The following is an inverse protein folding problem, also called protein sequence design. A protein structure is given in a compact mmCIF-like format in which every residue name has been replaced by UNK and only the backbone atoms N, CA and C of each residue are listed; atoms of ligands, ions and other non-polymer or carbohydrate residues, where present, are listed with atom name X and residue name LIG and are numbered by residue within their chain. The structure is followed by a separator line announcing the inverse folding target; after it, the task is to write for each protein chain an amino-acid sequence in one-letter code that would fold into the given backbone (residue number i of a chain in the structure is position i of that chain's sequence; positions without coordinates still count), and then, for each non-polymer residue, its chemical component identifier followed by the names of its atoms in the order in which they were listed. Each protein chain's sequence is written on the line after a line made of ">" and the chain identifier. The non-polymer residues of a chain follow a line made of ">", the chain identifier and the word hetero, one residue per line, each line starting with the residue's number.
data_IF_201136200734
#
_entry.id   IF_201136200734
#
_cell.length_a   1.000
_cell.length_b   1.000
_cell.length_c   1.000
_cell.angle_alpha   90.00
_cell.angle_beta   90.00
_cell.angle_gamma   90.00
#
_symmetry.space_group_name_H-M   'P 1'
#
loop_
_entity.id
_entity.type
_entity.pdbx_description
1 polymer ?
#
# COMPACT_ATOMS: atom_id res chain seq x y z
N UNK A 1 -11.79 -22.71 64.83
CA UNK A 1 -12.59 -22.97 63.98
C UNK A 1 -13.12 -22.45 63.09
N UNK A 2 -13.16 -22.69 61.79
CA UNK A 2 -13.86 -22.01 60.10
C UNK A 2 -13.99 -20.96 60.25
N UNK A 3 -14.06 -19.75 59.20
CA UNK A 3 -13.45 -20.00 58.38
C UNK A 3 -12.93 -18.49 57.75
N UNK A 4 -12.06 -18.42 57.12
CA UNK A 4 -11.50 -17.05 56.21
C UNK A 4 -11.76 -17.04 54.77
N UNK A 5 -12.85 -15.96 54.82
CA UNK A 5 -13.15 -15.61 53.46
C UNK A 5 -13.75 -13.93 53.44
N UNK A 6 -12.60 -13.12 53.80
CA UNK A 6 -12.94 -11.83 52.75
C UNK A 6 -13.15 -11.78 51.05
N UNK A 7 -15.03 -11.52 50.74
CA UNK A 7 -15.58 -11.67 49.48
C UNK A 7 -15.05 -10.44 49.18
N UNK A 8 -13.62 -10.00 48.87
CA UNK A 8 -13.80 -8.49 47.82
C UNK A 8 -13.91 -8.80 46.21
N UNK A 9 -15.29 -8.96 46.14
CA UNK A 9 -15.86 -8.37 44.88
C UNK A 9 -15.74 -7.48 44.34
N UNK A 10 -14.28 -7.40 43.55
CA UNK A 10 -13.95 -5.83 42.62
C UNK A 10 -15.03 -6.42 41.74
N UNK A 11 -16.06 -5.16 41.98
CA UNK A 11 -16.41 -4.80 40.92
C UNK A 11 -15.58 -4.04 39.65
N UNK A 12 -15.26 -5.13 38.72
CA UNK A 12 -14.24 -4.76 37.40
C UNK A 12 -15.54 -3.86 36.69
N UNK A 13 -14.44 -2.44 36.53
CA UNK A 13 -14.80 -1.52 35.68
C UNK A 13 -15.14 -2.33 34.30
N UNK A 14 -16.62 -2.62 34.20
CA UNK A 14 -16.64 -3.04 32.42
C UNK A 14 -15.90 -1.79 31.34
N UNK A 15 -14.51 -1.91 31.35
CA UNK A 15 -13.79 -1.20 30.03
C UNK A 15 -14.99 -1.01 29.22
N UNK A 16 -15.37 0.15 28.52
CA UNK A 16 -16.00 0.70 27.48
C UNK A 16 -15.07 0.43 26.32
N UNK A 17 -15.58 -0.73 25.56
CA UNK A 17 -15.19 -1.23 24.51
C UNK A 17 -15.89 -0.44 23.27
N UNK A 18 -15.34 0.79 23.49
CA UNK A 18 -15.81 1.76 22.15
C UNK A 18 -15.26 0.83 21.06
N UNK A 19 -15.98 0.17 20.43
CA UNK A 19 -16.45 -0.47 19.20
C UNK A 19 -15.59 0.72 18.00
N UNK A 20 -14.83 0.91 17.70
CA UNK A 20 -14.03 2.11 16.31
C UNK A 20 -14.91 1.92 15.76
N UNK A 21 -16.03 2.92 15.24
CA UNK A 21 -16.70 2.75 14.02
C UNK A 21 -15.75 2.98 12.94
N UNK A 22 -16.05 2.18 12.03
CA UNK A 22 -15.47 2.31 10.57
C UNK A 22 -15.69 3.66 10.32
N UNK A 23 -14.53 4.46 10.18
CA UNK A 23 -14.69 5.78 9.60
C UNK A 23 -13.91 5.94 8.53
N UNK A 24 -15.08 6.03 7.36
CA UNK A 24 -14.28 6.36 6.09
C UNK A 24 -14.02 8.05 5.79
N UNK A 25 -12.67 8.18 5.58
CA UNK A 25 -12.00 9.77 5.44
C UNK A 25 -11.75 10.15 4.24
N UNK A 26 -12.20 11.34 3.31
CA UNK A 26 -11.67 11.66 2.27
C UNK A 26 -10.50 12.40 2.68
N UNK A 27 -9.23 11.67 2.07
CA UNK A 27 -8.44 12.02 2.13
C UNK A 27 -7.98 13.31 0.76
N UNK A 28 -8.20 14.59 1.39
CA UNK A 28 -7.55 15.58 0.08
C UNK A 28 -6.17 15.85 -0.19
N UNK A 29 -5.63 15.27 -1.35
CA UNK A 29 -4.69 15.58 -1.76
C UNK A 29 -4.54 16.20 -2.72
N UNK A 30 -4.06 17.01 -3.59
CA UNK A 30 -3.73 17.28 -5.21
C UNK A 30 -3.40 16.21 -5.63
N UNK A 31 -4.32 15.58 -7.00
CA UNK A 31 -3.51 14.49 -7.62
C UNK A 31 -3.20 15.15 -8.60
N UNK A 32 -1.79 14.34 -9.38
CA UNK A 32 -1.31 15.22 -10.39
C UNK A 32 -1.88 14.84 -11.81
N UNK A 33 -2.48 13.84 -11.88
CA UNK A 33 -3.44 13.12 -12.96
C UNK A 33 -4.86 13.56 -13.14
N UNK A 34 -4.89 13.41 -14.38
CA UNK A 34 -6.22 13.50 -14.71
C UNK A 34 -7.72 12.36 -14.54
N UNK A 35 -8.65 12.60 -14.08
CA UNK A 35 -9.70 11.28 -13.35
C UNK A 35 -9.65 10.88 -14.23
N UNK A 36 -9.69 9.25 -13.61
CA UNK A 36 -9.46 7.83 -14.31
C UNK A 36 -9.98 6.42 -13.82
N UNK A 37 -10.44 5.65 -14.54
CA UNK A 37 -11.17 4.62 -14.09
C UNK A 37 -9.95 3.42 -14.48
N UNK A 38 -10.14 2.45 -13.71
CA UNK A 38 -9.98 0.85 -14.21
C UNK A 38 -8.40 0.94 -14.37
N UNK A 39 -8.25 1.64 -13.25
CA UNK A 39 -6.65 1.72 -12.80
C UNK A 39 -6.46 0.76 -12.06
N UNK A 40 -5.35 0.45 -11.72
CA UNK A 40 -4.97 -0.89 -10.42
C UNK A 40 -4.06 0.60 -9.56
N UNK A 41 -4.65 0.28 -8.25
CA UNK A 41 -3.84 0.59 -7.31
C UNK A 41 -3.25 0.21 -6.31
N UNK A 42 -2.40 -0.06 -5.15
CA UNK A 42 -1.89 -1.05 -4.64
C UNK A 42 -1.02 -0.61 -3.80
N UNK A 43 -0.34 -1.01 -2.79
CA UNK A 43 0.73 -0.64 -1.42
C UNK A 43 1.84 -1.29 -1.68
N UNK A 44 3.19 -0.93 -2.40
CA UNK A 44 4.53 -1.65 -2.12
C UNK A 44 5.14 -0.93 -1.59
N UNK A 45 6.51 -1.54 -1.18
CA UNK A 45 7.36 -0.45 -0.75
C UNK A 45 7.49 0.39 -0.02
N UNK A 46 5.91 0.64 0.88
CA UNK A 46 5.84 1.40 1.89
C UNK A 46 5.19 2.80 1.29
N UNK A 47 4.59 2.36 0.27
CA UNK A 47 3.83 3.55 -0.78
C UNK A 47 2.58 3.57 -1.49
N UNK A 48 1.67 3.95 -1.48
CA UNK A 48 0.88 3.84 -2.25
C UNK A 48 0.80 3.93 -3.55
N UNK A 49 0.27 3.15 -4.89
CA UNK A 49 0.50 3.45 -6.09
C UNK A 49 -0.57 3.51 -6.64
N UNK A 50 -0.63 4.07 -7.69
CA UNK A 50 -1.82 4.39 -9.12
C UNK A 50 -0.68 3.89 -10.29
N UNK A 51 -1.32 2.64 -11.11
CA UNK A 51 -0.97 2.74 -12.30
C UNK A 51 -1.74 2.37 -13.70
N UNK A 52 -1.61 3.01 -14.48
CA UNK A 52 -2.36 2.53 -15.73
C UNK A 52 -3.69 3.47 -15.99
N UNK A 53 -4.94 2.90 -16.46
CA UNK A 53 -6.56 2.87 -16.52
C UNK A 53 -6.57 3.88 -17.54
N UNK A 54 -7.95 3.99 -17.51
CA UNK A 54 -8.79 5.13 -18.29
C UNK A 54 -8.98 6.05 -18.19
N UNK A 55 -8.55 7.32 -18.98
CA UNK A 55 -7.73 7.54 -20.67
C UNK A 55 -7.27 6.50 -20.04
N UNK A 56 -6.83 5.83 -21.39
CA UNK A 56 -6.04 4.66 -21.68
C UNK A 56 -4.48 5.35 -21.55
N UNK A 57 -3.73 4.70 -20.71
CA UNK A 57 -2.10 5.04 -20.50
C UNK A 57 -1.39 4.19 -20.02
N UNK A 58 -0.33 4.35 -19.43
CA UNK A 58 0.79 3.46 -18.82
C UNK A 58 1.38 4.55 -17.27
N UNK A 59 0.70 5.49 -17.00
CA UNK A 59 1.63 6.61 -16.56
C UNK A 59 1.14 5.15 -15.25
N UNK A 60 2.66 5.60 -14.23
CA UNK A 60 2.39 5.21 -12.38
C UNK A 60 3.12 6.60 -11.75
N UNK A 61 2.32 6.13 -10.82
CA UNK A 61 2.58 6.82 -9.88
C UNK A 61 2.42 6.41 -8.22
N UNK A 62 3.37 7.13 -7.39
CA UNK A 62 3.73 6.74 -6.20
C UNK A 62 3.83 8.11 -5.26
N UNK A 63 3.23 7.53 -4.19
CA UNK A 63 3.60 8.37 -3.00
C UNK A 63 5.15 7.94 -2.00
N UNK A 64 4.88 9.52 -1.46
CA UNK A 64 6.63 8.89 -0.88
C UNK A 64 6.67 8.14 0.32
N UNK A 65 5.41 8.18 0.90
CA UNK A 65 5.39 7.15 1.94
C UNK A 65 3.51 6.95 2.39
N UNK A 66 3.37 6.00 2.39
CA UNK A 66 2.13 5.24 3.21
C UNK A 66 1.99 5.70 4.94
N UNK A 67 3.17 6.03 5.29
CA UNK A 67 3.56 5.77 7.11
C UNK A 67 3.70 6.86 7.78
N UNK A 68 3.65 7.82 7.45
CA UNK A 68 4.06 9.44 8.38
C UNK A 68 3.07 9.98 8.73
N UNK A 69 2.36 9.12 8.61
CA UNK A 69 0.85 9.06 10.13
C UNK A 69 0.71 8.21 10.64
N UNK A 70 1.63 7.07 11.09
CA UNK A 70 1.23 5.79 11.59
C UNK A 70 2.60 5.97 12.86
N UNK A 71 3.55 6.51 12.56
CA UNK A 71 5.14 5.94 13.53
C UNK A 71 5.38 7.33 14.39
N UNK A 72 3.75 8.01 14.65
CA UNK A 72 3.74 9.60 15.74
C UNK A 72 3.06 8.85 16.76
N UNK A 73 2.67 7.40 16.77
CA UNK A 73 1.23 7.19 17.43
C UNK A 73 2.27 6.36 18.92
N UNK A 74 2.66 7.19 19.53
CA UNK A 74 3.03 6.89 20.89
C UNK A 74 1.63 7.80 21.77
N UNK A 75 1.54 7.25 23.15
CA UNK A 75 -0.04 7.13 23.21
C UNK A 75 -1.13 8.53 23.92
N UNK A 76 -0.28 9.81 23.26
CA UNK A 76 -0.91 11.25 23.71
C UNK A 76 -1.98 11.68 22.67
N UNK A 77 -2.87 10.96 21.81
CA UNK A 77 -3.96 11.69 21.00
C UNK A 77 -3.72 12.99 20.93
N UNK A 78 -3.78 13.64 19.46
CA UNK A 78 -4.11 14.83 19.55
C UNK A 78 -5.63 15.32 19.51
N UNK A 79 -5.56 15.89 20.72
CA UNK A 79 -7.33 16.56 21.01
C UNK A 79 -8.30 16.77 20.11
N UNK A 80 -8.20 16.41 18.25
CA UNK A 80 -9.35 16.44 17.48
C UNK A 80 -8.78 15.50 16.44
N UNK A 81 -10.08 15.07 15.82
CA UNK A 81 -10.01 13.90 14.47
C UNK A 81 -9.66 14.19 13.42
N UNK A 82 -9.88 15.48 13.29
CA UNK A 82 -9.83 16.23 12.10
C UNK A 82 -8.56 16.63 11.63
N UNK A 83 -7.34 16.39 12.34
CA UNK A 83 -5.91 16.55 12.32
C UNK A 83 -5.04 15.57 12.51
N UNK A 84 -5.72 14.60 12.14
CA UNK A 84 -4.94 13.11 12.09
C UNK A 84 -5.15 12.49 10.62
N UNK A 85 -5.97 13.23 10.34
CA UNK A 85 -6.87 12.69 8.80
C UNK A 85 -5.44 12.94 7.80
N UNK A 86 -5.24 14.18 7.94
CA UNK A 86 -3.95 15.16 6.79
C UNK A 86 -2.63 14.59 7.06
N UNK A 87 -2.09 13.71 7.80
CA UNK A 87 -1.02 13.15 8.00
C UNK A 87 -0.92 11.58 7.33
N UNK A 88 -1.93 11.04 7.02
CA UNK A 88 -1.59 9.30 6.67
C UNK A 88 -1.02 9.24 5.34
N UNK A 89 -1.63 10.02 4.01
CA UNK A 89 -1.10 10.00 2.58
C UNK A 89 -0.68 11.58 2.80
N UNK A 90 0.57 11.68 3.21
CA UNK A 90 1.12 12.87 2.77
C UNK A 90 0.97 13.44 0.75
N UNK A 91 -0.04 14.09 0.38
CA UNK A 91 -0.38 13.71 -0.72
C UNK A 91 1.33 14.64 -1.85
N UNK A 92 2.30 13.90 -1.90
CA UNK A 92 3.21 14.11 -2.94
C UNK A 92 3.44 12.85 -3.90
N UNK A 93 2.52 13.17 -4.91
CA UNK A 93 2.62 12.16 -5.55
C UNK A 93 4.27 12.37 -7.03
N UNK A 94 4.88 11.39 -6.81
CA UNK A 94 5.95 11.42 -7.59
C UNK A 94 5.56 10.15 -8.72
N UNK A 95 5.72 10.93 -10.27
CA UNK A 95 5.51 10.06 -11.17
C UNK A 95 6.50 9.49 -11.52
N UNK A 96 6.59 8.16 -11.97
CA UNK A 96 7.42 7.10 -11.85
C UNK A 96 7.90 7.17 -13.81
N UNK A 97 8.82 6.38 -13.83
CA UNK A 97 9.50 6.51 -15.33
C UNK A 97 8.91 5.64 -16.25
N UNK A 98 8.65 5.81 -17.14
CA UNK A 98 7.33 4.85 -18.34
C UNK A 98 8.15 3.66 -17.84
N UNK A 99 6.69 2.74 -17.70
CA UNK A 99 7.18 1.28 -18.11
C UNK A 99 7.32 0.55 -19.01
N UNK A 100 8.30 -0.44 -19.15
CA UNK A 100 8.06 -1.32 -20.57
C UNK A 100 7.15 -2.17 -20.87
N UNK A 101 5.68 -2.04 -19.69
CA UNK A 101 4.33 -2.39 -20.41
C UNK A 101 3.27 -1.19 -21.17
N UNK A 102 3.00 -1.59 -22.33
CA UNK A 102 2.06 -0.49 -23.09
C UNK A 102 0.53 0.26 -22.32
N UNK A 103 0.10 1.48 -22.78
CA UNK A 103 -1.07 1.84 -21.92
C UNK A 103 -2.05 0.76 -21.95
N UNK A 104 -2.76 0.58 -20.30
CA UNK A 104 -3.67 -0.38 -20.43
C UNK A 104 -4.56 -0.03 -19.01
N UNK A 105 -5.75 -0.57 -18.93
CA UNK A 105 -6.36 -0.54 -17.85
C UNK A 105 -6.86 -1.75 -17.94
N UNK A 106 -8.22 -1.92 -16.50
CA UNK A 106 -8.60 -2.72 -16.01
C UNK A 106 -7.62 -4.08 -15.88
N UNK A 107 -6.22 -4.14 -16.03
CA UNK A 107 -5.59 -5.05 -15.35
C UNK A 107 -5.74 -5.37 -13.93
N UNK A 108 -4.48 -6.50 -13.32
CA UNK A 108 -5.02 -6.94 -11.98
C UNK A 108 -3.55 -6.70 -11.60
N UNK A 109 -3.33 -6.21 -10.01
CA UNK A 109 -2.24 -6.01 -9.50
C UNK A 109 -2.03 -7.02 -8.25
N UNK A 110 -1.15 -7.15 -7.90
CA UNK A 110 -0.91 -8.11 -6.67
C UNK A 110 0.38 -8.25 -5.95
N UNK A 111 0.91 -7.27 -4.85
CA UNK A 111 1.68 -6.78 -4.61
C UNK A 111 1.64 -8.35 -3.53
N UNK A 112 2.77 -9.20 -2.99
CA UNK A 112 3.80 -10.17 -1.82
C UNK A 112 5.06 -9.92 -1.24
N UNK A 113 5.31 -10.53 -0.03
CA UNK A 113 5.99 -10.10 0.55
C UNK A 113 7.60 -11.37 0.54
N UNK A 114 8.86 -11.24 -0.03
CA UNK A 114 9.56 -12.90 -0.45
C UNK A 114 10.25 -13.04 0.72
N UNK A 115 10.87 -13.87 1.37
CA UNK A 115 11.65 -13.84 2.63
C UNK A 115 12.14 -14.78 1.81
N UNK A 116 13.62 -14.45 2.63
CA UNK A 116 14.46 -15.78 2.67
C UNK A 116 14.50 -16.40 3.86
N UNK A 117 14.06 -17.93 4.15
CA UNK A 117 13.98 -18.66 5.39
C UNK A 117 15.11 -18.90 6.50
N UNK A 118 16.64 -18.40 6.03
CA UNK A 118 17.38 -18.66 6.53
C UNK A 118 17.96 -17.16 7.17
N UNK A 119 17.76 -16.18 6.48
CA UNK A 119 17.66 -14.81 6.82
C UNK A 119 16.80 -14.41 7.90
N UNK A 120 15.87 -14.73 7.72
CA UNK A 120 14.38 -14.22 7.95
C UNK A 120 14.07 -13.00 7.82
N UNK A 121 13.78 -11.66 8.76
CA UNK A 121 13.31 -10.85 8.50
C UNK A 121 13.67 -9.78 7.70
N UNK A 122 15.46 -9.80 8.17
CA UNK A 122 16.14 -8.84 6.95
C UNK A 122 16.37 -8.91 5.79
N UNK A 123 15.64 -10.17 5.46
CA UNK A 123 15.88 -10.88 3.79
C UNK A 123 14.23 -10.29 3.29
N UNK A 124 13.19 -9.73 3.70
CA UNK A 124 12.11 -8.89 3.41
C UNK A 124 12.11 -8.37 2.45
N UNK A 125 11.52 -8.79 1.14
CA UNK A 125 11.43 -7.75 -0.01
C UNK A 125 10.04 -7.70 -0.32
N UNK A 126 9.35 -6.61 -0.40
CA UNK A 126 7.97 -6.10 -1.50
C UNK A 126 8.26 -6.71 -2.95
N UNK A 127 7.58 -7.41 -3.87
CA UNK A 127 7.75 -7.42 -5.10
C UNK A 127 5.54 -7.41 -5.58
N UNK A 128 5.74 -6.92 -6.34
CA UNK A 128 4.43 -5.91 -6.99
C UNK A 128 4.10 -6.91 -8.67
N UNK A 129 3.12 -7.58 -9.01
CA UNK A 129 3.04 -8.55 -10.35
C UNK A 129 1.90 -7.19 -10.82
N UNK A 130 1.62 -7.29 -11.96
CA UNK A 130 1.00 -6.50 -13.09
C UNK A 130 0.77 -7.54 -13.97
N UNK A 131 -1.00 -7.85 -14.21
CA UNK A 131 -0.93 -9.05 -15.02
C UNK A 131 -2.26 -8.90 -15.78
N UNK A 132 -2.21 -8.70 -17.05
CA UNK A 132 -3.48 -8.44 -18.47
C UNK A 132 -3.81 -7.72 -18.66
N UNK A 133 -5.10 -7.07 -18.69
CA UNK A 133 -5.57 -5.66 -19.37
C UNK A 133 -6.52 -5.69 -20.68
N UNK A 134 -6.88 -4.55 -20.57
CA UNK A 134 -7.17 -4.05 -22.29
C UNK A 134 -6.29 -3.00 -22.82
N UNK A 135 -5.58 -3.26 -23.96
CA UNK A 135 -5.30 -1.96 -24.54
C UNK A 135 -6.41 -1.23 -25.58
N UNK A 136 -5.00 -0.24 -26.12
CA UNK A 136 -6.20 0.17 -27.20
C UNK A 136 -6.90 -0.51 -28.37
N UNK A 137 -7.85 -0.16 -29.06
CA UNK A 137 -8.68 -1.15 -29.96
C UNK A 137 -8.85 -2.26 -29.55
N UNK A 138 -9.58 -2.30 -27.80
CA UNK A 138 -10.22 -4.01 -27.48
C UNK A 138 -8.84 -4.93 -27.39
N UNK A 139 -8.15 -4.47 -27.63
CA UNK A 139 -6.54 -5.51 -27.44
C UNK A 139 -6.50 -6.14 -26.35
N UNK A 140 -6.45 -7.18 -26.36
CA UNK A 140 -6.55 -8.41 -24.75
C UNK A 140 -4.80 -8.56 -24.77
N UNK A 141 -4.72 -8.25 -23.06
CA UNK A 141 -3.28 -8.60 -23.09
C UNK A 141 -2.94 -9.71 -21.77
N UNK A 142 -2.25 -10.71 -22.10
CA UNK A 142 -2.37 -11.79 -21.27
C UNK A 142 -0.68 -12.26 -20.51
N UNK A 143 -0.17 -11.00 -20.85
CA UNK A 143 1.39 -11.09 -19.94
C UNK A 143 1.41 -10.40 -18.68
N UNK A 144 2.88 -11.03 -17.93
CA UNK A 144 2.70 -10.25 -16.78
C UNK A 144 4.16 -9.66 -16.49
N UNK A 145 3.99 -8.73 -15.73
CA UNK A 145 4.87 -7.60 -15.28
C UNK A 145 5.86 -8.17 -13.87
N UNK A 146 6.51 -8.00 -13.30
CA UNK A 146 7.50 -7.79 -12.34
C UNK A 146 7.92 -6.77 -11.85
N UNK A 147 8.21 -6.19 -10.47
CA UNK A 147 8.93 -5.21 -9.47
C UNK A 147 9.26 -5.54 -8.32
N UNK A 148 10.45 -5.72 -8.52
CA UNK A 148 11.20 -5.87 -7.05
C UNK A 148 11.70 -4.88 -6.50
N UNK A 149 11.42 -3.56 -7.18
CA UNK A 149 12.54 -2.34 -6.97
C UNK A 149 12.15 -1.78 -5.29
N UNK A 150 13.88 -2.25 -4.82
CA UNK A 150 13.26 -1.60 -3.25
C UNK A 150 14.02 -0.15 -3.20
N UNK A 151 13.24 0.90 -3.02
CA UNK A 151 14.09 2.63 -3.35
C UNK A 151 14.87 2.21 -1.99
N UNK A 152 15.31 1.89 -1.45
CA UNK A 152 16.43 1.78 -0.13
C UNK A 152 17.78 2.44 -0.87
N UNK A 153 18.00 3.64 -1.68
CA UNK A 153 19.07 4.07 -2.27
C UNK A 153 18.87 3.79 -3.92
N UNK A 154 19.52 4.87 -4.00
CA UNK A 154 19.66 5.10 -5.46
C UNK A 154 20.58 4.01 -6.60
N UNK A 155 20.47 3.31 -7.32
CA UNK A 155 21.53 2.48 -8.70
C UNK A 155 21.23 1.04 -7.77
N UNK A 156 20.51 0.12 -8.43
CA UNK A 156 20.57 -1.21 -8.26
C UNK A 156 19.65 -0.79 -9.68
N UNK A 157 20.18 -0.72 -10.93
CA UNK A 157 19.03 -1.50 -12.15
C UNK A 157 18.99 -3.15 -11.98
N UNK A 158 18.20 -3.76 -11.98
CA UNK A 158 17.99 -5.07 -11.94
C UNK A 158 19.36 -5.50 -13.86
N UNK A 159 19.59 -5.94 -13.89
CA UNK A 159 19.59 -6.77 -14.75
C UNK A 159 19.02 -7.52 -15.51
N UNK A 160 18.10 -7.29 -16.24
CA UNK A 160 16.83 -8.61 -17.18
C UNK A 160 18.23 -9.26 -17.58
N UNK A 161 18.47 -10.64 -16.77
CA UNK A 161 18.82 -11.63 -17.06
C UNK A 161 17.89 -12.10 -18.16
N UNK A 162 17.92 -12.27 -19.09
CA UNK A 162 16.77 -12.65 -20.54
C UNK A 162 16.26 -14.17 -20.57
N UNK A 163 17.05 -14.91 -19.61
CA UNK A 163 16.93 -16.59 -19.03
C UNK A 163 15.44 -16.79 -18.34
N UNK A 164 15.03 -17.80 -18.55
CA UNK A 164 13.71 -18.20 -18.11
C UNK A 164 12.16 -17.75 -17.72
N UNK A 165 11.73 -17.07 -19.06
CA UNK A 165 10.49 -18.14 -19.26
C UNK A 165 10.56 -19.35 -19.39
N UNK A 166 9.72 -20.20 -18.70
CA UNK A 166 9.57 -21.78 -19.47
C UNK A 166 7.70 -21.54 -19.16
#
# INVERSE_FOLDING_TARGET
>A
MRPSWCSWAASVPSRPTTFALETWIMVKSPVPWSPRGWHCAFVFNRRLWVAGGSPLNNEVWSTDSVLQGCLNLHPCLPSRRDDMVSSYVPGHWVKMPSPAWPARAAHSCVNHQLKNATLGDVSTQDVVFLLAGWGQNSNLFNDVYMDITDQCGAVASPRVDRRAVV
#
